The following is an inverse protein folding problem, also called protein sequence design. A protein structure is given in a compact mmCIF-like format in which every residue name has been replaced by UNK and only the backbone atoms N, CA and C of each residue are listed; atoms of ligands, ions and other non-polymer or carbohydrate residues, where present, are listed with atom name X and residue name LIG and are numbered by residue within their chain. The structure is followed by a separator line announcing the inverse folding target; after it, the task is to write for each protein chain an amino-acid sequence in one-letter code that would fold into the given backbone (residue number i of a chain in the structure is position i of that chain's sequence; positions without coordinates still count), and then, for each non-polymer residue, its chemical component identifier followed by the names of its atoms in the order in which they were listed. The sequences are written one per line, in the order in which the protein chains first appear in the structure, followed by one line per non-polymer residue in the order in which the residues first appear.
data_IF_147777988223
#
_entry.id   IF_147777988223
#
_cell.length_a   1.000
_cell.length_b   1.000
_cell.length_c   1.000
_cell.angle_alpha   90.00
_cell.angle_beta   90.00
_cell.angle_gamma   90.00
#
_symmetry.space_group_name_H-M   'P 1'
#
loop_
_entity.id
_entity.type
_entity.pdbx_description
1 polymer ?
#
# COMPACT_ATOMS: atom_id res chain seq x y z
N UNK A 1 26.96 -15.67 1.10
CA UNK A 1 26.96 -14.34 2.04
C UNK A 1 25.25 -14.32 2.67
N UNK A 2 24.64 -14.08 3.35
CA UNK A 2 23.33 -14.19 3.90
C UNK A 2 23.65 -12.50 4.44
N UNK A 3 22.81 -11.45 3.20
CA UNK A 3 22.47 -9.97 3.49
C UNK A 3 21.04 -9.95 4.18
N UNK A 4 21.79 -9.01 5.19
CA UNK A 4 20.26 -8.73 5.66
C UNK A 4 20.31 -8.92 7.30
N UNK A 5 20.20 -8.38 8.20
CA UNK A 5 20.29 -8.53 9.79
C UNK A 5 18.74 -7.22 9.03
N UNK A 6 18.08 -7.95 9.53
CA UNK A 6 16.37 -6.85 9.60
C UNK A 6 16.80 -5.69 10.57
N UNK A 7 16.41 -4.22 10.15
CA UNK A 7 17.06 -3.41 11.74
C UNK A 7 16.35 -3.19 12.17
N UNK A 8 14.81 -4.00 11.88
CA UNK A 8 13.83 -3.88 12.49
C UNK A 8 12.74 -5.07 12.49
N UNK A 9 12.39 -5.96 13.53
CA UNK A 9 11.88 -7.12 13.70
C UNK A 9 10.67 -6.72 13.67
N UNK A 10 10.51 -7.69 12.22
CA UNK A 10 8.73 -7.90 11.70
C UNK A 10 8.08 -8.46 12.92
N UNK A 11 7.38 -6.91 13.70
CA UNK A 11 6.23 -7.13 14.59
C UNK A 11 5.00 -7.73 13.45
N UNK A 12 4.78 -8.83 14.80
CA UNK A 12 3.19 -9.59 13.71
C UNK A 12 2.36 -9.03 14.76
N UNK A 13 1.62 -7.40 13.92
CA UNK A 13 0.71 -6.46 14.78
C UNK A 13 -0.71 -7.51 14.80
N UNK A 14 -0.74 -7.89 14.44
CA UNK A 14 -2.39 -8.49 14.66
C UNK A 14 -3.56 -7.90 13.48
N UNK A 15 -3.51 -6.67 13.05
CA UNK A 15 -4.32 -5.95 11.71
C UNK A 15 -3.27 -5.91 10.44
N UNK A 16 -3.63 -5.17 9.18
CA UNK A 16 -3.35 -5.10 8.30
C UNK A 16 -3.50 -3.52 7.94
N UNK A 17 -2.83 -3.09 7.34
CA UNK A 17 -2.95 -1.65 6.56
C UNK A 17 -2.55 -1.73 5.03
N UNK A 18 -3.25 -1.49 4.16
CA UNK A 18 -3.00 -1.27 2.39
C UNK A 18 -2.95 -0.01 2.07
N UNK A 19 -2.22 0.57 1.48
CA UNK A 19 -2.41 1.56 0.81
C UNK A 19 -3.02 1.26 -0.64
N UNK A 20 -3.98 2.00 -1.00
CA UNK A 20 -4.70 2.16 -2.21
C UNK A 20 -4.59 3.44 -3.05
N UNK A 21 -3.36 2.90 -4.26
CA UNK A 21 -3.10 4.36 -5.02
C UNK A 21 -4.32 4.22 -6.26
N UNK A 22 -4.63 4.99 -6.48
CA UNK A 22 -5.42 5.84 -7.55
C UNK A 22 -4.76 6.58 -8.57
N UNK A 23 -5.14 6.70 -10.12
CA UNK A 23 -4.82 7.49 -11.27
C UNK A 23 -4.55 8.53 -10.80
N UNK A 24 -3.55 9.52 -10.74
CA UNK A 24 -3.07 10.82 -10.51
C UNK A 24 -4.12 11.55 -11.13
N UNK A 25 -4.86 12.41 -10.77
CA UNK A 25 -6.24 13.21 -10.87
C UNK A 25 -7.10 13.17 -10.35
N UNK A 26 -7.64 11.66 -9.84
CA UNK A 26 -8.73 11.37 -9.06
C UNK A 26 -9.01 12.08 -8.74
N UNK A 27 -10.19 13.11 -8.63
CA UNK A 27 -10.91 14.07 -7.75
C UNK A 27 -10.97 13.11 -6.55
N UNK A 28 -11.49 14.05 -5.35
CA UNK A 28 -11.72 13.42 -3.92
C UNK A 28 -13.16 13.09 -4.47
N UNK A 29 -14.00 13.04 -5.26
CA UNK A 29 -15.64 12.27 -5.09
C UNK A 29 -15.14 11.22 -5.73
N UNK A 30 -14.45 10.55 -6.49
CA UNK A 30 -14.60 9.41 -7.05
C UNK A 30 -13.71 9.07 -6.25
N UNK A 31 -12.66 9.41 -5.71
CA UNK A 31 -11.82 8.54 -4.85
C UNK A 31 -12.66 8.31 -3.39
N UNK A 32 -13.88 8.49 -2.90
CA UNK A 32 -14.58 8.19 -1.97
C UNK A 32 -14.91 7.03 -2.34
N UNK A 33 -15.65 7.25 -3.28
CA UNK A 33 -16.90 5.65 -4.41
C UNK A 33 -15.84 4.61 -4.43
N UNK A 34 -15.05 4.88 -4.85
CA UNK A 34 -14.01 4.03 -5.18
C UNK A 34 -13.33 3.26 -3.74
N UNK A 35 -13.15 4.06 -2.99
CA UNK A 35 -13.36 3.34 -1.38
C UNK A 35 -13.76 2.91 -0.80
N UNK A 36 -15.56 3.39 -0.40
CA UNK A 36 -16.32 2.76 -0.03
C UNK A 36 -16.73 1.59 -1.19
N UNK A 37 -16.44 0.90 -2.39
CA UNK A 37 -16.69 -0.15 -2.68
C UNK A 37 -15.37 -1.55 -2.45
N UNK A 38 -14.16 -0.67 -1.98
CA UNK A 38 -12.74 -1.46 -1.45
C UNK A 38 -12.95 -1.86 -0.03
N UNK A 39 -13.65 -0.78 0.82
CA UNK A 39 -14.31 -0.97 2.00
C UNK A 39 -15.00 -2.43 2.25
N UNK A 40 -16.19 -2.24 1.51
CA UNK A 40 -17.01 -3.36 1.44
C UNK A 40 -16.87 -4.49 0.87
N UNK A 41 -15.74 -4.80 0.03
CA UNK A 41 -14.85 -5.83 -0.64
C UNK A 41 -14.16 -6.61 0.89
N UNK A 42 -13.62 -5.46 1.48
CA UNK A 42 -12.37 -5.81 2.59
C UNK A 42 -13.30 -6.66 3.46
N UNK A 43 -14.65 -5.79 3.88
CA UNK A 43 -15.60 -6.26 5.15
C UNK A 43 -16.34 -7.48 5.23
N UNK A 44 -16.39 -7.67 3.30
CA UNK A 44 -17.20 -9.18 3.09
C UNK A 44 -16.30 -10.65 3.66
N UNK A 45 -14.90 -10.04 4.11
CA UNK A 45 -14.45 -11.68 4.85
C UNK A 45 -14.90 -11.49 6.24
N UNK A 46 -15.24 -13.00 6.87
CA UNK A 46 -15.51 -12.94 7.82
C UNK A 46 -14.50 -13.07 9.27
N UNK A 47 -13.11 -12.58 8.61
CA UNK A 47 -12.47 -12.58 9.44
C UNK A 47 -11.66 -11.01 10.24
N UNK A 48 -12.22 -10.30 9.60
CA UNK A 48 -12.39 -8.49 9.09
C UNK A 48 -13.36 -8.32 10.49
N UNK A 49 -13.21 -7.46 11.21
CA UNK A 49 -14.12 -6.85 12.20
C UNK A 49 -14.20 -5.52 11.44
N UNK A 50 -13.34 -4.29 11.59
CA UNK A 50 -13.60 -3.00 10.78
C UNK A 50 -12.39 -2.80 9.56
N UNK A 51 -13.15 -1.89 8.89
CA UNK A 51 -12.33 -1.12 7.50
C UNK A 51 -12.44 -0.02 7.94
N UNK A 52 -11.66 0.91 7.41
CA UNK A 52 -11.62 2.57 7.83
C UNK A 52 -9.99 3.15 6.72
N UNK A 53 -10.30 3.94 6.38
CA UNK A 53 -9.46 4.84 5.46
C UNK A 53 -9.31 6.21 5.91
N UNK A 54 -7.61 6.71 5.33
CA UNK A 54 -7.98 8.17 5.40
C UNK A 54 -7.41 8.57 3.98
N UNK A 55 -8.37 9.25 3.45
CA UNK A 55 -8.35 9.67 1.68
C UNK A 55 -8.14 11.19 2.01
N UNK A 56 -7.00 11.74 1.30
CA UNK A 56 -6.51 13.34 1.11
C UNK A 56 -6.08 13.72 2.08
N UNK A 57 -5.77 15.45 2.22
CA UNK A 57 -4.94 16.09 3.51
C UNK A 57 -6.14 16.60 4.02
N UNK A 58 -6.17 16.50 5.45
CA UNK A 58 -7.16 17.61 6.27
C UNK A 58 -6.53 18.98 6.15
N UNK A 59 -7.26 19.88 6.47
CA UNK A 59 -7.38 21.56 5.90
C UNK A 59 -5.70 21.62 6.76
N UNK A 60 -5.39 21.31 8.02
CA UNK A 60 -3.82 21.44 8.82
C UNK A 60 -3.34 19.76 8.73
N UNK A 61 -2.73 19.76 7.82
CA UNK A 61 -1.87 18.29 8.13
C UNK A 61 -0.56 18.55 7.93
N UNK A 62 0.44 17.69 8.89
CA UNK A 62 1.72 17.60 8.59
C UNK A 62 2.12 16.55 7.97
N UNK A 63 1.36 15.43 7.24
CA UNK A 63 1.39 14.74 6.16
C UNK A 63 0.47 15.17 5.05
N UNK A 64 0.53 16.10 3.86
CA UNK A 64 0.29 16.00 2.91
C UNK A 64 0.14 14.47 2.19
N UNK A 65 -1.35 14.47 1.90
CA UNK A 65 -1.82 13.28 0.94
C UNK A 65 -2.31 13.47 -0.17
N UNK A 66 -1.92 13.62 -1.34
CA UNK A 66 -3.17 13.32 -2.80
C UNK A 66 -4.62 12.67 -2.29
N UNK A 67 -5.63 13.35 -3.31
CA UNK A 67 -6.57 12.73 -3.24
C UNK A 67 -7.02 11.28 -3.79
N UNK A 68 -5.57 11.23 -4.72
CA UNK A 68 -6.16 9.54 -5.35
C UNK A 68 -5.17 8.61 -4.21
N UNK A 69 -4.87 8.80 -3.51
CA UNK A 69 -4.05 7.67 -2.19
C UNK A 69 -5.09 7.89 -1.09
N UNK A 70 -5.39 6.13 -0.48
CA UNK A 70 -5.80 6.34 0.32
C UNK A 70 -5.24 5.41 1.48
N UNK A 71 -4.64 5.46 2.69
CA UNK A 71 -4.15 4.65 3.80
C UNK A 71 -5.25 4.14 4.58
N UNK A 72 -5.34 2.84 4.21
CA UNK A 72 -6.31 1.85 4.81
C UNK A 72 -5.78 0.94 6.08
N UNK A 73 -6.96 0.86 7.23
CA UNK A 73 -6.55 0.31 8.25
C UNK A 73 -7.84 -0.81 8.61
N UNK A 74 -7.02 -1.94 8.42
CA UNK A 74 -7.87 -3.08 8.84
C UNK A 74 -8.01 -4.17 9.98
N UNK A 75 -9.14 -3.96 10.66
CA UNK A 75 -9.27 -4.29 12.23
C UNK A 75 -9.39 -6.04 11.98
N UNK A 76 -9.10 -7.01 12.47
CA UNK A 76 -9.06 -8.44 12.92
C UNK A 76 -10.08 -8.85 14.02
N UNK A 77 -10.98 -9.88 13.66
CA UNK A 77 -11.67 -10.42 14.83
C UNK A 77 -10.56 -11.34 15.86
N UNK A 78 -11.12 -11.48 16.87
CA UNK A 78 -10.28 -12.50 17.86
C UNK A 78 -9.91 -13.88 16.99
N UNK A 79 -9.44 -14.42 16.85
CA UNK A 79 -8.86 -15.99 16.40
C UNK A 79 -10.10 -16.70 16.69
N UNK A 80 -10.85 -16.86 17.83
CA UNK A 80 -11.65 -17.48 18.45
C UNK A 80 -12.88 -17.57 17.35
N UNK A 81 -12.72 -16.42 16.88
CA UNK A 81 -14.15 -15.91 15.86
C UNK A 81 -13.83 -15.88 14.73
N UNK A 82 -13.14 -16.52 13.96
CA UNK A 82 -12.62 -16.83 12.51
C UNK A 82 -13.32 -17.98 12.17
N UNK A 83 -13.66 -18.05 11.22
CA UNK A 83 -14.51 -19.58 10.46
C UNK A 83 -13.66 -20.87 10.60
N UNK A 84 -12.60 -20.41 10.06
CA UNK A 84 -11.22 -21.16 10.57
C UNK A 84 -10.35 -20.81 11.32
N UNK A 85 -9.96 -21.06 12.44
CA UNK A 85 -9.12 -20.83 13.16
C UNK A 85 -7.58 -21.20 13.26
N UNK A 86 -7.51 -22.29 12.05
CA UNK A 86 -6.04 -22.58 11.84
C UNK A 86 -5.27 -21.70 10.69
N UNK A 87 -6.58 -20.99 9.98
CA UNK A 87 -6.18 -19.89 8.64
C UNK A 87 -5.11 -19.18 9.43
N UNK A 88 -4.11 -18.84 9.02
CA UNK A 88 -2.86 -17.59 8.87
C UNK A 88 -3.17 -16.31 8.68
N UNK A 89 -2.72 -15.33 8.95
CA UNK A 89 -2.80 -14.02 8.53
C UNK A 89 -2.44 -13.77 7.17
N UNK A 90 -1.28 -14.70 7.14
CA UNK A 90 -0.59 -14.34 5.32
C UNK A 90 -1.58 -15.14 4.64
N UNK A 91 -2.42 -15.85 4.71
CA UNK A 91 -2.80 -17.11 4.06
C UNK A 91 -4.54 -15.43 3.91
N UNK A 92 -5.10 -15.33 4.94
CA UNK A 92 -5.70 -14.34 4.78
C UNK A 92 -5.23 -12.62 3.75
N UNK A 93 -4.61 -11.93 3.90
CA UNK A 93 -3.87 -11.09 3.17
C UNK A 93 -4.13 -11.52 1.65
N UNK A 94 -3.32 -12.79 1.13
CA UNK A 94 -3.46 -13.15 0.15
C UNK A 94 -4.94 -13.27 -0.37
N UNK A 95 -5.51 -14.02 0.45
CA UNK A 95 -7.10 -13.98 -0.40
C UNK A 95 -7.75 -12.57 -0.09
N UNK A 96 -7.56 -11.56 0.22
CA UNK A 96 -8.14 -9.70 0.39
C UNK A 96 -7.31 -9.39 -0.30
N UNK A 97 -5.72 -9.38 -0.66
CA UNK A 97 -5.24 -8.93 -1.88
C UNK A 97 -5.89 -9.43 -3.46
N UNK A 98 -5.96 -10.79 -3.69
CA UNK A 98 -6.84 -11.13 -4.71
C UNK A 98 -7.92 -10.63 -5.14
N UNK A 99 -8.86 -10.56 -4.19
CA UNK A 99 -10.06 -10.00 -3.99
C UNK A 99 -10.47 -8.85 -4.47
N UNK A 100 -8.90 -7.72 -4.05
CA UNK A 100 -8.68 -6.72 -4.37
C UNK A 100 -8.93 -6.26 -5.38
N UNK A 101 -7.46 -6.85 -5.91
CA UNK A 101 -7.05 -6.93 -7.67
C UNK A 101 -7.95 -6.56 -8.64
N UNK A 102 -9.72 -7.60 -8.40
CA UNK A 102 -10.39 -7.23 -9.06
C UNK A 102 -11.19 -6.31 -9.39
N UNK A 103 -10.81 -5.01 -8.37
CA UNK A 103 -11.72 -3.60 -8.70
C UNK A 103 -10.32 -3.15 -9.48
N UNK A 104 -10.93 -2.40 -10.41
CA UNK A 104 -10.11 -1.55 -11.51
C UNK A 104 -9.71 -0.24 -10.92
N UNK A 105 -8.92 0.29 -11.52
CA UNK A 105 -8.49 1.63 -11.24
C UNK A 105 -8.09 1.95 -10.37
N UNK A 106 -7.26 0.94 -9.27
CA UNK A 106 -6.30 1.07 -7.73
C UNK A 106 -5.15 -0.33 -7.99
N UNK A 107 -4.41 0.51 -7.84
CA UNK A 107 -2.97 -0.33 -7.19
C UNK A 107 -2.79 -0.25 -5.70
N UNK A 108 -2.95 -1.69 -5.21
CA UNK A 108 -2.59 -1.94 -3.71
C UNK A 108 -0.98 -1.99 -3.48
N UNK A 109 -0.72 -2.09 -2.18
CA UNK A 109 0.48 -2.44 -1.79
C UNK A 109 -0.25 -2.59 0.05
N UNK A 110 0.50 -3.80 0.53
CA UNK A 110 0.06 -4.64 1.40
C UNK A 110 0.68 -4.21 2.73
N UNK A 111 0.97 -3.81 3.68
CA UNK A 111 1.83 -3.91 4.92
C UNK A 111 0.94 -3.82 5.94
N UNK A 112 1.70 -3.82 7.50
CA UNK A 112 1.05 -3.74 8.69
C UNK A 112 1.49 -1.98 9.31
N UNK A 113 0.38 -1.88 9.94
CA UNK A 113 0.06 -0.26 10.56
C UNK A 113 0.94 0.14 11.09
N UNK A 114 1.82 -0.03 12.11
CA UNK A 114 3.32 -0.14 12.75
C UNK A 114 4.33 0.13 11.45
N UNK A 115 4.79 -0.77 10.65
CA UNK A 115 5.55 -0.89 9.73
C UNK A 115 5.70 0.22 8.68
N UNK A 116 4.40 0.30 8.50
CA UNK A 116 3.56 1.18 7.46
C UNK A 116 4.40 2.96 7.97
N UNK A 117 3.95 2.93 8.99
CA UNK A 117 4.07 4.47 10.13
C UNK A 117 6.00 4.36 10.16
N UNK A 118 6.43 3.47 10.20
CA UNK A 118 8.00 3.21 10.21
C UNK A 118 8.50 4.07 9.10
N UNK A 119 8.44 3.09 7.74
CA UNK A 119 9.25 3.18 6.61
C UNK A 119 8.46 4.75 6.12
N UNK A 120 7.44 5.75 6.85
CA UNK A 120 7.55 6.61 6.58
C UNK A 120 8.27 7.71 7.20
N UNK A 121 8.61 7.35 8.28
CA UNK A 121 9.31 8.25 9.10
C UNK A 121 10.86 8.03 9.25
N UNK A 122 11.43 6.76 8.17
CA UNK A 122 12.62 6.31 8.26
C UNK A 122 13.15 6.69 6.69
N UNK A 123 12.11 6.56 5.86
CA UNK A 123 12.95 6.32 4.52
C UNK A 123 11.76 7.47 3.40
N UNK A 124 10.73 8.18 4.16
CA UNK A 124 10.05 8.87 3.46
C UNK A 124 9.06 8.12 2.23
N UNK A 125 9.26 7.24 2.06
CA UNK A 125 8.57 6.25 1.28
C UNK A 125 8.35 5.08 2.28
N UNK A 126 6.92 4.49 1.78
CA UNK A 126 5.95 3.46 2.46
C UNK A 126 6.51 2.20 1.90
N UNK A 127 7.05 2.05 1.06
CA UNK A 127 7.91 0.81 0.90
C UNK A 127 9.43 0.24 1.73
N UNK A 128 9.93 -1.00 1.66
CA UNK A 128 10.61 -1.51 2.47
C UNK A 128 12.29 -1.00 1.89
N UNK A 129 12.20 -0.41 0.58
CA UNK A 129 13.05 0.14 0.02
C UNK A 129 12.50 1.04 -1.28
N UNK A 130 13.41 2.39 -1.31
CA UNK A 130 12.91 3.03 -1.68
C UNK A 130 14.47 3.74 -2.76
N UNK A 131 14.41 3.57 -4.24
CA UNK A 131 15.77 4.22 -4.92
C UNK A 131 15.08 5.33 -5.50
N UNK A 132 15.76 6.15 -5.07
CA UNK A 132 15.50 7.79 -5.37
C UNK A 132 16.75 8.03 -6.47
N UNK A 133 16.04 8.92 -7.56
CA UNK A 133 16.73 9.43 -9.26
C UNK A 133 16.71 10.74 -9.12
N UNK A 134 17.95 11.12 -9.05
CA UNK A 134 18.03 13.14 -9.33
C UNK A 134 18.58 13.18 -10.55
N UNK A 135 17.66 14.79 -10.86
CA UNK A 135 18.43 15.08 -12.19
C UNK A 135 17.32 16.63 -12.68
N UNK A 136 17.67 17.13 -13.39
CA UNK A 136 17.22 18.38 -13.95
C UNK A 136 16.46 17.75 -15.02
N UNK A 137 16.23 17.13 -15.57
CA UNK A 137 15.28 16.67 -17.01
C UNK A 137 14.45 15.70 -16.40
N UNK A 138 12.84 16.06 -16.17
CA UNK A 138 11.77 15.15 -15.88
C UNK A 138 11.51 14.18 -16.63
N UNK A 139 11.47 14.52 -18.08
CA UNK A 139 11.56 13.20 -19.23
C UNK A 139 12.76 12.13 -18.73
N UNK A 140 13.86 12.49 -18.74
CA UNK A 140 14.67 11.66 -18.72
C UNK A 140 14.87 10.87 -17.39
N UNK A 141 14.46 11.76 -16.24
CA UNK A 141 14.35 10.82 -14.75
C UNK A 141 12.94 9.45 -14.75
N UNK A 142 11.72 9.78 -15.78
CA UNK A 142 10.90 8.72 -15.72
C UNK A 142 11.47 7.91 -16.45
N UNK A 143 12.07 7.56 -17.38
CA UNK A 143 12.40 6.72 -18.33
C UNK A 143 13.83 6.26 -17.27
N UNK A 144 14.83 7.08 -16.75
CA UNK A 144 15.83 6.11 -15.97
C UNK A 144 15.01 5.46 -14.83
N UNK A 145 14.14 5.61 -14.48
CA UNK A 145 13.12 5.22 -13.45
C UNK A 145 12.35 4.07 -13.67
N UNK A 146 12.04 4.29 -14.81
CA UNK A 146 11.57 2.70 -15.80
C UNK A 146 12.38 1.67 -16.07
N UNK A 147 13.54 2.27 -16.55
CA UNK A 147 15.03 0.91 -17.09
C UNK A 147 15.26 0.74 -15.62
N UNK A 148 15.59 1.12 -14.34
CA UNK A 148 15.56 1.00 -13.25
C UNK A 148 14.33 -0.26 -12.69
N UNK A 149 13.42 0.14 -12.34
CA UNK A 149 12.05 -0.84 -12.05
C UNK A 149 12.40 -2.51 -12.96
N UNK A 150 12.43 -1.86 -14.31
CA UNK A 150 12.52 -3.09 -15.21
C UNK A 150 14.09 -4.12 -14.86
N UNK A 151 15.30 -3.77 -13.91
CA UNK A 151 16.23 -4.13 -13.39
C UNK A 151 15.38 -4.57 -12.07
N UNK A 152 14.99 -4.54 -11.10
CA UNK A 152 14.33 -4.93 -10.41
C UNK A 152 13.65 -5.82 -10.54
N UNK A 153 12.27 -5.82 -10.74
CA UNK A 153 11.30 -7.25 -11.44
C UNK A 153 12.24 -8.13 -11.90
N UNK A 154 13.62 -8.38 -12.52
CA UNK A 154 14.08 -9.20 -12.78
C UNK A 154 14.88 -9.64 -11.73
N UNK A 155 14.92 -8.93 -10.19
CA UNK A 155 15.47 -9.84 -8.95
C UNK A 155 14.71 -10.50 -8.39
N UNK A 156 15.12 -11.79 -8.18
CA UNK A 156 14.23 -13.10 -7.41
C UNK A 156 14.11 -12.68 -5.94
N UNK A 157 12.70 -12.55 -5.60
CA UNK A 157 12.47 -11.69 -4.21
C UNK A 157 11.95 -10.26 -4.32
N UNK A 158 12.27 -9.67 -5.47
CA UNK A 158 11.30 -8.35 -5.37
C UNK A 158 10.10 -9.09 -5.72
N UNK A 159 9.52 -7.71 -5.18
CA UNK A 159 7.68 -7.80 -5.41
C UNK A 159 7.33 -6.10 -5.15
N UNK A 160 6.24 -6.28 -5.91
CA UNK A 160 5.54 -4.50 -5.24
C UNK A 160 6.40 -3.86 -6.14
N UNK A 161 7.43 -4.05 -7.09
CA UNK A 161 8.40 -2.64 -7.37
C UNK A 161 7.84 -1.75 -8.68
N UNK A 162 7.60 -0.36 -8.31
CA UNK A 162 6.76 0.74 -8.68
C UNK A 162 7.34 2.12 -8.99
N UNK A 163 7.01 2.66 -10.05
CA UNK A 163 7.91 4.05 -10.35
C UNK A 163 6.95 4.67 -10.22
N UNK A 164 6.85 5.82 -8.94
CA UNK A 164 6.51 6.91 -8.69
C UNK A 164 5.67 7.72 -9.52
N UNK A 165 4.41 7.95 -9.81
CA UNK A 165 3.67 8.45 -11.02
C UNK A 165 4.48 10.46 -11.10
N UNK A 166 5.00 10.78 -11.28
CA UNK A 166 5.11 12.52 -11.69
C UNK A 166 4.71 12.76 -12.79
N UNK A 167 4.00 12.08 -13.40
CA UNK A 167 3.69 13.26 -14.94
C UNK A 167 1.49 12.69 -14.82
N UNK A 168 0.84 13.80 -15.17
CA UNK A 168 -0.46 13.47 -15.66
C UNK A 168 -1.05 14.85 -14.18
N UNK A 169 -0.11 15.36 -13.77
CA UNK A 169 -0.74 16.84 -13.00
C UNK A 169 -0.75 17.71 -14.41
N UNK A 170 -1.68 18.37 -14.55
CA UNK A 170 -2.31 19.80 -15.16
C UNK A 170 -1.05 20.82 -15.07
#
# INVERSE_FOLDING_TARGET
STLGSEFIPQLNEGDIALHAMRIPGTGLEQAVEMQEILEQRIKSFPEVDKVFARIGTAEVATDPMPPNVADNFVTLKPRSEWPNPAKTKAELVEQIERSVEELPGNNYEFTQPIQMRFNELISGVRADLGIEVFGDDLDQLVITANDILGIVNAIEGAADARVEQVTGLP
#
